data_IF_956263042494
#
_entry.id   IF_956263042494
#
_cell.length_a   1.000
_cell.length_b   1.000
_cell.length_c   1.000
_cell.angle_alpha   90.00
_cell.angle_beta   90.00
_cell.angle_gamma   90.00
#
_symmetry.space_group_name_H-M   'P 1'
#
loop_
_entity.id
_entity.type
_entity.pdbx_description
1 polymer ?
#
# COMPACT_ATOMS: atom_id res chain seq x y z
N UNK A 1 74.90 16.96 35.38
CA UNK A 1 73.80 16.81 35.80
C UNK A 1 72.86 15.92 34.73
N UNK A 2 72.07 15.57 35.37
CA UNK A 2 71.41 14.49 33.60
C UNK A 2 69.98 14.69 33.70
N UNK A 3 69.47 15.39 32.73
CA UNK A 3 67.99 15.74 32.39
C UNK A 3 67.15 14.65 31.59
N UNK A 4 66.24 14.26 32.38
CA UNK A 4 65.67 13.23 31.33
C UNK A 4 64.15 13.18 30.81
N UNK A 5 64.22 12.98 29.84
CA UNK A 5 63.12 12.96 28.64
C UNK A 5 62.47 12.12 29.27
N UNK A 6 61.30 12.74 29.32
CA UNK A 6 59.75 11.41 29.33
C UNK A 6 59.07 11.44 28.36
N UNK A 7 59.18 10.79 27.39
CA UNK A 7 58.39 10.27 26.26
C UNK A 7 56.97 9.90 26.36
N UNK A 8 55.81 10.65 26.20
CA UNK A 8 54.46 10.42 26.16
C UNK A 8 54.33 9.91 24.80
N UNK A 9 53.94 8.82 24.98
CA UNK A 9 53.40 7.84 23.68
C UNK A 9 51.63 8.26 23.82
N UNK A 10 50.48 9.07 23.30
CA UNK A 10 49.32 8.98 22.79
C UNK A 10 49.14 8.15 22.07
N UNK A 11 48.08 7.23 22.40
CA UNK A 11 48.18 5.71 22.13
C UNK A 11 46.33 6.21 21.85
N UNK A 12 46.52 6.85 20.56
CA UNK A 12 44.90 7.09 19.53
C UNK A 12 44.30 5.39 19.43
N UNK A 13 43.33 5.92 19.88
CA UNK A 13 42.21 4.56 20.26
C UNK A 13 41.07 5.08 18.95
N UNK A 14 41.77 4.23 17.90
CA UNK A 14 40.27 3.93 16.64
C UNK A 14 39.60 3.37 16.86
N UNK A 15 37.91 3.44 17.62
CA UNK A 15 37.13 3.18 17.16
C UNK A 15 36.49 2.87 15.97
N UNK A 16 36.49 1.43 15.36
CA UNK A 16 35.59 1.43 14.25
C UNK A 16 33.93 1.40 14.40
N UNK A 17 33.53 3.07 13.88
CA UNK A 17 32.16 2.87 13.62
C UNK A 17 31.48 1.53 12.90
N UNK A 18 30.90 0.55 13.75
CA UNK A 18 30.30 -0.31 12.75
C UNK A 18 29.10 0.08 12.18
N UNK A 19 28.30 0.67 10.99
CA UNK A 19 28.03 1.44 10.36
C UNK A 19 27.07 -0.49 10.68
N UNK A 20 25.61 0.00 11.17
CA UNK A 20 24.65 -1.30 11.39
C UNK A 20 23.67 -0.85 9.67
N UNK A 21 24.12 -1.77 8.90
CA UNK A 21 23.32 -1.56 7.66
C UNK A 21 21.99 -2.69 8.19
N UNK A 22 21.03 -1.79 8.81
CA UNK A 22 19.62 -2.39 8.69
C UNK A 22 19.21 -3.49 7.43
N UNK A 23 18.62 -4.53 6.95
CA UNK A 23 19.14 -4.97 6.11
C UNK A 23 17.85 -4.73 5.56
N UNK A 24 17.00 -3.72 4.46
CA UNK A 24 16.36 -3.81 3.74
C UNK A 24 15.56 -4.76 3.41
N UNK A 25 13.80 -5.12 3.74
CA UNK A 25 13.28 -6.17 4.04
C UNK A 25 12.85 -6.58 2.50
N UNK A 26 13.49 -7.18 1.97
CA UNK A 26 13.46 -7.42 0.15
C UNK A 26 11.72 -8.38 0.92
N UNK A 27 10.74 -7.80 -0.33
CA UNK A 27 8.96 -8.79 -0.20
C UNK A 27 9.52 -10.07 -0.72
N UNK A 28 8.87 -10.83 -0.46
CA UNK A 28 8.97 -11.83 -0.92
C UNK A 28 7.92 -12.11 -1.96
N UNK A 29 7.97 -12.66 -2.95
CA UNK A 29 7.14 -13.10 -4.44
C UNK A 29 5.45 -13.58 -3.33
N UNK A 30 5.30 -14.44 -2.53
CA UNK A 30 4.44 -15.34 -1.52
C UNK A 30 3.89 -13.53 -0.85
N UNK A 31 4.36 -12.57 -0.37
CA UNK A 31 3.90 -11.46 0.02
C UNK A 31 2.70 -10.80 -1.03
N UNK A 32 3.74 -10.53 -2.09
CA UNK A 32 3.25 -9.71 -2.78
C UNK A 32 1.72 -10.35 -3.61
N UNK A 33 1.61 -11.43 -3.75
CA UNK A 33 0.25 -12.37 -4.00
C UNK A 33 -0.34 -12.04 -3.38
N UNK A 34 -0.08 -12.18 -2.18
CA UNK A 34 -1.51 -12.57 -1.02
C UNK A 34 -1.69 -10.81 -0.79
N UNK A 35 -1.11 -9.82 -1.23
CA UNK A 35 -1.52 -8.17 -1.04
C UNK A 35 -2.24 -8.15 -2.40
N UNK A 36 -2.04 -8.53 -3.49
CA UNK A 36 -2.75 -8.71 -4.62
C UNK A 36 -4.23 -9.56 -4.61
N UNK A 37 -4.08 -10.51 -4.42
CA UNK A 37 -5.44 -11.31 -3.60
C UNK A 37 -6.25 -10.59 -2.90
N UNK A 38 -5.53 -10.02 -2.01
CA UNK A 38 -6.35 -9.29 -0.79
C UNK A 38 -7.01 -7.70 -1.61
N UNK A 39 -6.40 -7.20 -2.36
CA UNK A 39 -6.89 -6.00 -3.01
C UNK A 39 -7.60 -6.17 -3.69
N UNK A 40 -7.67 -7.69 -5.22
CA UNK A 40 -9.16 -8.03 -5.47
C UNK A 40 -10.38 -8.45 -4.81
N UNK A 41 -10.04 -9.47 -3.52
CA UNK A 41 -10.81 -9.75 -2.59
C UNK A 41 -11.82 -8.28 -2.31
N UNK A 42 -11.05 -7.39 -1.55
CA UNK A 42 -11.94 -6.53 -1.28
C UNK A 42 -12.69 -5.54 -2.35
N UNK A 43 -12.27 -5.36 -3.20
CA UNK A 43 -12.66 -4.80 -4.70
C UNK A 43 -14.06 -5.79 -5.07
N UNK A 44 -14.15 -7.25 -4.63
CA UNK A 44 -15.54 -8.00 -4.84
C UNK A 44 -15.99 -7.80 -4.10
N UNK A 45 -15.91 -7.36 -2.70
CA UNK A 45 -17.05 -7.07 -1.75
C UNK A 45 -17.39 -5.37 -1.43
N UNK A 46 -16.71 -4.42 -2.55
CA UNK A 46 -16.70 -3.14 -2.52
C UNK A 46 -18.17 -2.65 -3.36
N UNK A 47 -19.37 -2.14 -2.06
CA UNK A 47 -20.61 -1.61 -2.98
C UNK A 47 -20.02 -0.42 -3.94
N UNK A 48 -20.19 -0.41 -5.26
CA UNK A 48 -19.90 0.77 -6.03
C UNK A 48 -21.42 1.53 -6.10
N UNK A 49 -21.39 3.49 -6.19
CA UNK A 49 -22.12 4.30 -6.50
C UNK A 49 -22.11 3.92 -8.21
N UNK A 50 -23.55 3.87 -8.68
CA UNK A 50 -23.67 3.73 -10.34
C UNK A 50 -22.73 4.76 -10.90
N UNK A 51 -22.02 5.80 -10.82
CA UNK A 51 -21.35 7.05 -11.31
C UNK A 51 -20.37 6.11 -11.36
N UNK A 52 -19.52 5.03 -10.80
CA UNK A 52 -17.96 4.28 -10.57
C UNK A 52 -18.07 3.91 -12.51
N UNK A 53 -19.15 4.00 -12.64
CA UNK A 53 -18.61 2.54 -13.68
C UNK A 53 -19.28 3.48 -15.30
N UNK A 54 -18.86 3.89 -16.40
CA UNK A 54 -19.42 4.13 -17.48
C UNK A 54 -20.40 3.79 -18.53
N UNK A 55 -20.21 2.47 -17.68
CA UNK A 55 -21.06 1.08 -18.59
C UNK A 55 -21.05 -0.22 -17.59
N UNK A 56 -22.15 -1.16 -18.08
CA UNK A 56 -22.47 -2.61 -17.04
C UNK A 56 -21.54 -3.14 -17.57
N UNK A 57 -20.38 -3.21 -19.04
CA UNK A 57 -19.29 -4.18 -19.64
C UNK A 57 -18.42 -3.18 -19.34
N UNK A 58 -18.02 -2.31 -18.26
CA UNK A 58 -16.84 -1.53 -18.42
C UNK A 58 -16.17 -2.36 -17.69
N UNK A 59 -14.48 -2.43 -17.72
CA UNK A 59 -13.69 -3.50 -16.84
C UNK A 59 -13.35 -2.43 -15.07
N UNK A 60 -13.40 -3.36 -14.23
CA UNK A 60 -12.80 -2.85 -13.13
C UNK A 60 -11.42 -2.74 -12.89
N UNK A 61 -10.90 -1.70 -13.12
CA UNK A 61 -9.19 -0.97 -13.63
C UNK A 61 -8.93 -1.11 -11.97
N UNK A 62 -7.97 -1.85 -11.82
CA UNK A 62 -7.11 -2.06 -10.22
C UNK A 62 -5.51 -0.99 -10.95
N UNK A 63 -5.01 -0.11 -10.34
CA UNK A 63 -3.90 0.80 -10.72
C UNK A 63 -3.00 0.67 -9.20
N UNK A 64 -1.92 0.03 -9.87
CA UNK A 64 -0.83 -0.17 -8.90
C UNK A 64 0.42 0.95 -8.81
N UNK A 65 0.44 1.84 -7.75
CA UNK A 65 1.92 2.57 -7.50
C UNK A 65 2.74 1.81 -6.53
N UNK A 66 4.17 1.55 -7.17
CA UNK A 66 4.75 1.15 -6.59
C UNK A 66 6.55 1.22 -7.27
N UNK A 67 7.55 0.69 -6.44
CA UNK A 67 8.72 0.36 -6.99
C UNK A 67 9.47 -0.88 -6.89
N UNK A 68 8.56 -1.73 -7.12
CA UNK A 68 8.83 -3.55 -6.53
C UNK A 68 8.54 -4.22 -7.57
N UNK A 69 9.61 -5.16 -8.08
CA UNK A 69 9.29 -6.21 -9.41
C UNK A 69 8.50 -6.98 -8.79
N UNK A 70 8.40 -7.80 -7.98
CA UNK A 70 7.46 -8.61 -6.94
C UNK A 70 5.86 -8.74 -7.50
N UNK A 71 5.72 -7.28 -7.36
CA UNK A 71 4.18 -6.59 -7.26
C UNK A 71 3.94 -6.40 -8.24
N UNK A 72 4.62 -5.85 -9.05
CA UNK A 72 4.18 -5.81 -10.82
C UNK A 72 3.67 -6.98 -11.24
N UNK A 73 4.37 -8.21 -11.00
CA UNK A 73 4.31 -9.69 -11.56
C UNK A 73 2.64 -10.19 -10.21
N UNK A 74 2.77 -10.21 -9.56
CA UNK A 74 1.52 -10.44 -8.50
C UNK A 74 0.56 -9.76 -9.52
N UNK A 75 0.48 -8.76 -9.28
CA UNK A 75 -0.80 -7.74 -9.65
C UNK A 75 -1.15 -8.07 -11.09
N UNK A 76 -0.31 -7.98 -11.83
CA UNK A 76 -0.57 -8.93 -13.23
C UNK A 76 -1.62 -10.14 -13.58
N UNK A 77 -0.74 -10.67 -12.96
CA UNK A 77 -1.37 -12.17 -12.63
C UNK A 77 -2.87 -11.99 -12.30
N UNK A 78 -3.61 -10.79 -12.26
CA UNK A 78 -5.09 -10.24 -11.76
C UNK A 78 -5.53 -10.39 -13.08
N UNK A 79 -5.15 -9.89 -14.09
CA UNK A 79 -5.74 -9.56 -15.60
C UNK A 79 -6.64 -10.45 -16.22
N UNK A 80 -7.90 -9.90 -16.23
CA UNK A 80 -9.00 -11.22 -16.79
C UNK A 80 -9.54 -12.07 -16.33
N UNK A 81 -9.21 -11.90 -14.15
CA UNK A 81 -10.35 -12.09 -13.10
C UNK A 81 -11.04 -11.67 -13.57
N UNK A 82 -12.01 -11.89 -12.89
CA UNK A 82 -13.45 -11.37 -12.44
C UNK A 82 -13.93 -10.63 -10.78
N UNK A 83 -14.26 -9.61 -10.57
CA UNK A 83 -14.72 -9.15 -9.76
C UNK A 83 -15.99 -8.17 -10.08
N UNK A 84 -16.96 -8.00 -8.98
CA UNK A 84 -18.53 -8.04 -9.01
C UNK A 84 -19.14 -7.71 -10.22
N UNK A 85 -18.83 -9.14 -10.95
CA UNK A 85 -19.24 -9.05 -12.50
C UNK A 85 -18.24 -8.81 -13.83
N UNK A 86 -17.34 -8.29 -13.11
CA UNK A 86 -16.51 -7.14 -14.22
C UNK A 86 -15.12 -7.61 -14.43
N UNK A 87 -14.82 -7.56 -15.80
CA UNK A 87 -13.48 -8.13 -16.17
C UNK A 87 -12.28 -7.19 -15.59
N UNK A 88 -11.20 -7.92 -14.67
CA UNK A 88 -10.24 -6.59 -13.83
C UNK A 88 -8.70 -6.39 -15.42
N UNK A 89 -8.74 -5.29 -15.07
CA UNK A 89 -7.23 -4.82 -15.72
C UNK A 89 -6.60 -4.28 -14.84
N UNK A 90 -5.45 -4.52 -14.88
CA UNK A 90 -4.44 -3.80 -14.30
C UNK A 90 -3.51 -3.10 -15.32
N UNK A 91 -3.30 -1.99 -14.30
CA UNK A 91 -1.97 -0.50 -15.07
C UNK A 91 -1.33 -0.50 -13.38
N UNK A 92 0.16 -0.45 -13.95
CA UNK A 92 0.86 0.01 -12.97
C UNK A 92 1.65 1.16 -13.50
N UNK A 93 2.02 2.40 -12.35
CA UNK A 93 2.08 3.73 -12.28
C UNK A 93 1.37 4.30 -13.31
N UNK A 94 0.27 4.47 -13.36
CA UNK A 94 -0.66 5.55 -14.09
C UNK A 94 -0.51 6.70 -14.32
N UNK A 95 -0.68 7.44 -15.46
CA UNK A 95 -0.27 8.72 -15.06
C UNK A 95 -1.55 9.46 -14.49
N UNK A 96 -2.90 9.20 -14.82
CA UNK A 96 -4.15 9.52 -14.49
C UNK A 96 -4.45 8.72 -13.65
N UNK A 97 -4.62 8.92 -12.63
CA UNK A 97 -5.30 7.64 -11.90
C UNK A 97 -6.46 8.41 -11.30
N UNK A 98 -7.52 9.30 -10.82
CA UNK A 98 -8.69 9.45 -10.64
C UNK A 98 -9.74 8.97 -11.94
N UNK A 99 -8.90 9.31 -12.96
CA UNK A 99 -10.02 8.90 -14.32
C UNK A 99 -10.01 7.52 -14.77
N UNK A 100 -8.75 6.91 -14.59
CA UNK A 100 -8.62 5.90 -15.36
C UNK A 100 -8.69 4.44 -14.35
N UNK A 101 -9.14 5.00 -12.96
CA UNK A 101 -8.68 3.46 -11.95
C UNK A 101 -9.58 3.61 -10.55
N UNK A 102 -10.57 2.21 -10.59
CA UNK A 102 -11.45 2.32 -9.75
C UNK A 102 -10.94 1.69 -8.39
N UNK A 103 -9.88 0.90 -8.74
CA UNK A 103 -9.09 0.67 -7.14
C UNK A 103 -7.70 1.25 -7.35
N UNK A 104 -6.76 1.79 -6.43
CA UNK A 104 -5.48 1.87 -6.26
C UNK A 104 -4.96 1.41 -5.39
N UNK A 105 -4.30 0.25 -5.11
CA UNK A 105 -2.99 -0.21 -4.56
C UNK A 105 -2.04 0.63 -4.57
N UNK A 106 -1.57 1.19 -2.99
CA UNK A 106 -0.15 1.84 -2.90
C UNK A 106 0.83 1.46 -1.99
N UNK A 107 1.67 0.83 -2.84
CA UNK A 107 2.89 0.45 -1.81
C UNK A 107 3.63 1.04 -1.34
N UNK A 108 4.44 0.89 0.30
CA UNK A 108 5.05 1.50 0.96
C UNK A 108 6.21 2.52 0.22
N UNK A 109 6.73 1.63 -0.78
CA UNK A 109 7.90 2.53 -1.57
C UNK A 109 7.39 3.50 -2.79
N UNK A 110 5.94 3.62 -2.83
CA UNK A 110 5.26 4.72 -3.12
C UNK A 110 4.88 5.49 -2.46
N UNK A 111 4.59 5.81 -0.95
CA UNK A 111 4.18 6.52 0.12
C UNK A 111 4.22 8.01 -0.73
N UNK A 112 4.94 8.71 -1.20
CA UNK A 112 5.14 10.20 -1.42
C UNK A 112 3.98 10.07 -2.45
N UNK A 113 4.08 9.57 -3.64
CA UNK A 113 2.91 9.60 -4.85
C UNK A 113 1.81 9.37 -4.14
N UNK A 114 1.83 8.35 -3.29
CA UNK A 114 0.83 7.86 -2.66
C UNK A 114 -0.25 9.24 -2.16
N UNK A 115 0.16 9.69 -1.33
CA UNK A 115 -0.25 10.89 -0.21
C UNK A 115 -0.83 11.62 -0.97
N UNK A 116 0.10 12.46 -2.26
CA UNK A 116 -0.68 13.29 -3.17
C UNK A 116 -1.51 12.58 -3.42
N UNK A 117 -2.00 11.26 -4.22
CA UNK A 117 -3.14 11.11 -4.74
C UNK A 117 -4.46 11.09 -3.53
N UNK A 118 -3.88 10.81 -2.28
CA UNK A 118 -4.79 10.67 -1.44
C UNK A 118 -5.58 12.21 -1.51
N UNK A 119 -5.01 12.94 -1.44
CA UNK A 119 -5.84 14.41 -1.29
C UNK A 119 -6.30 14.78 -2.46
N UNK A 120 -6.21 14.49 -3.48
CA UNK A 120 -7.22 15.06 -4.67
C UNK A 120 -8.23 13.94 -5.25
N UNK A 121 -8.06 12.81 -4.57
CA UNK A 121 -9.09 11.58 -5.14
C UNK A 121 -9.93 11.50 -3.85
N UNK A 122 -9.67 12.68 -3.29
CA UNK A 122 -10.80 11.82 -1.60
C UNK A 122 -12.72 11.54 -1.83
N UNK A 123 -12.90 12.54 -3.47
CA UNK A 123 -13.87 12.35 -2.88
C UNK A 123 -14.43 11.58 -4.04
N UNK A 124 -13.56 11.19 -4.97
CA UNK A 124 -13.86 10.27 -6.18
C UNK A 124 -14.36 8.52 -5.86
N UNK A 125 -14.86 8.16 -6.53
CA UNK A 125 -15.18 6.63 -6.28
C UNK A 125 -13.90 5.74 -6.75
N UNK A 126 -12.72 5.92 -6.10
CA UNK A 126 -11.69 5.09 -6.34
C UNK A 126 -11.81 4.86 -4.73
N UNK A 127 -11.53 3.06 -4.20
CA UNK A 127 -11.02 2.76 -3.77
C UNK A 127 -10.02 2.72 -3.20
N UNK A 128 -8.98 3.23 -2.09
CA UNK A 128 -7.77 3.35 -1.65
C UNK A 128 -7.33 2.08 -1.11
N UNK A 129 -6.42 1.46 -1.35
CA UNK A 129 -5.48 0.29 -0.65
C UNK A 129 -4.06 0.37 -0.25
N UNK A 130 -3.36 0.44 0.63
CA UNK A 130 -2.08 0.62 1.16
C UNK A 130 -1.24 -0.23 2.28
N UNK A 131 -0.23 -0.46 1.85
CA UNK A 131 0.75 -0.99 2.88
C UNK A 131 1.56 -0.52 4.40
N UNK A 132 1.42 1.12 3.34
CA UNK A 132 2.79 1.63 4.63
C UNK A 132 1.60 2.18 5.54
N UNK A 133 2.80 2.36 6.96
CA UNK A 133 2.20 2.07 8.31
C UNK A 133 1.64 4.14 8.08
N UNK A 134 0.36 3.65 8.89
CA UNK A 134 -0.81 4.56 9.49
C UNK A 134 -1.57 5.35 8.09
N UNK A 135 -1.45 4.27 6.70
CA UNK A 135 -2.15 5.03 5.35
C UNK A 135 -3.38 4.93 5.71
N UNK A 136 -4.50 4.48 6.90
CA UNK A 136 -5.58 4.91 6.93
C UNK A 136 -6.05 5.84 7.87
N UNK A 137 -5.02 6.12 8.88
CA UNK A 137 -4.94 7.34 9.36
C UNK A 137 -4.41 8.71 8.05
N UNK A 138 -3.63 8.28 7.59
CA UNK A 138 -3.97 9.68 6.72
C UNK A 138 -4.50 9.93 5.62
N UNK A 139 -5.65 9.36 5.46
CA UNK A 139 -7.00 9.30 4.73
C UNK A 139 -7.18 8.23 3.78
N UNK A 140 -6.25 6.71 3.90
CA UNK A 140 -6.51 6.20 2.96
C UNK A 140 -7.90 4.87 3.54
N UNK A 141 -8.66 4.86 2.44
CA UNK A 141 -9.16 3.76 3.15
C UNK A 141 -9.31 1.71 3.34
N UNK A 142 -8.46 1.55 3.15
CA UNK A 142 -8.12 0.17 3.57
C UNK A 142 -6.70 -0.14 4.23
N UNK A 143 -5.97 -0.25 5.04
CA UNK A 143 -4.32 -0.45 5.43
C UNK A 143 -4.14 -1.63 5.07
N UNK A 144 -3.44 -2.27 4.71
CA UNK A 144 -2.59 -4.06 4.83
C UNK A 144 -1.37 -3.48 6.37
N UNK A 145 -2.20 -4.04 7.30
CA UNK A 145 -0.99 -4.34 8.45
C UNK A 145 -0.57 -5.65 8.97
N UNK A 146 0.89 -5.66 8.89
CA UNK A 146 1.26 -6.84 8.92
C UNK A 146 1.38 -6.84 10.65
N UNK A 147 0.76 -8.07 11.69
CA UNK A 147 0.85 -8.27 12.86
C UNK A 147 1.50 -9.64 13.04
N UNK A 148 2.50 -10.08 13.56
CA UNK A 148 3.16 -11.45 13.37
C UNK A 148 3.16 -12.10 12.27
N UNK A 149 3.55 -11.41 11.33
CA UNK A 149 3.33 -12.16 10.13
C UNK A 149 2.34 -12.42 9.23
N UNK A 150 1.16 -12.49 9.94
CA UNK A 150 -0.02 -12.52 9.06
C UNK A 150 -0.73 -10.47 8.85
N UNK A 151 -1.29 -10.50 7.42
CA UNK A 151 -1.59 -9.71 7.09
C UNK A 151 -3.23 -9.34 7.93
N UNK A 152 -3.51 -8.04 7.96
CA UNK A 152 -4.83 -7.27 9.19
C UNK A 152 -5.27 -6.40 8.26
N UNK A 153 -6.76 -6.36 8.54
CA UNK A 153 -6.89 -5.05 7.67
C UNK A 153 -7.45 -3.79 8.54
N UNK A 154 -6.63 -2.88 8.85
CA UNK A 154 -7.74 -1.42 9.05
C UNK A 154 -8.22 -0.69 8.07
N UNK A 155 -9.76 -0.06 8.38
CA UNK A 155 -10.42 0.64 7.78
C UNK A 155 -10.76 1.72 8.32
N UNK A 156 -10.53 2.82 7.18
CA UNK A 156 -11.31 4.19 7.43
C UNK A 156 -12.96 4.07 6.95
N UNK A 157 -13.61 4.28 7.46
CA UNK A 157 -15.63 4.53 6.77
C UNK A 157 -15.12 5.54 6.69
N UNK A 158 -14.85 7.03 7.37
CA UNK A 158 -15.42 8.34 6.64
C UNK A 158 -14.58 8.75 5.31
N UNK A 159 -12.87 7.94 4.97
CA UNK A 159 -12.83 7.75 3.71
C UNK A 159 -13.37 7.14 2.80
N UNK A 160 -14.25 6.52 3.28
CA UNK A 160 -15.09 5.31 2.18
C UNK A 160 -16.34 6.12 1.83
N UNK A 161 -17.16 6.28 3.11
CA UNK A 161 -18.22 7.19 2.90
C UNK A 161 -18.38 8.56 2.38
N UNK A 162 -17.40 9.27 2.34
CA UNK A 162 -16.89 10.50 1.68
C UNK A 162 -16.17 10.19 -0.31
N UNK A 163 -16.34 9.10 -0.41
CA UNK A 163 -16.17 8.16 -1.93
C UNK A 163 -17.67 7.91 -2.41
N UNK A 164 -18.40 7.58 -1.27
CA UNK A 164 -19.78 6.88 -1.58
C UNK A 164 -19.52 5.37 -2.21
N UNK A 165 -18.40 5.21 -1.32
CA UNK A 165 -18.06 3.99 -1.04
C UNK A 165 -18.61 3.31 0.05
N UNK A 166 -18.67 1.88 0.04
CA UNK A 166 -19.14 0.81 1.55
C UNK A 166 -18.54 -0.88 1.16
N UNK A 167 -18.02 -1.15 2.19
CA UNK A 167 -17.75 -2.71 2.56
C UNK A 167 -18.57 -3.10 2.78
N UNK A 168 -18.57 -4.52 2.08
CA UNK A 168 -19.50 -5.72 2.91
C UNK A 168 -19.41 -5.53 4.55
N UNK A 169 -20.31 -6.04 5.34
CA UNK A 169 -19.87 -6.51 7.04
C UNK A 169 -19.32 -7.66 6.81
N UNK A 170 -19.30 -8.24 5.96
CA UNK A 170 -18.18 -9.67 6.04
C UNK A 170 -16.80 -8.76 5.83
N UNK A 171 -15.80 -8.05 5.24
CA UNK A 171 -14.83 -7.63 5.43
C UNK A 171 -14.64 -6.77 6.78
N UNK A 172 -15.94 -5.80 7.24
CA UNK A 172 -15.31 -4.97 8.10
C UNK A 172 -15.35 -5.61 9.37
N UNK A 173 -16.21 -6.62 9.93
CA UNK A 173 -16.34 -7.89 10.99
C UNK A 173 -14.75 -8.86 10.52
N UNK A 174 -13.99 -8.44 9.96
CA UNK A 174 -12.23 -8.92 9.71
C UNK A 174 -11.66 -8.06 10.13
N UNK A 175 -11.61 -6.68 10.21
CA UNK A 175 -11.28 -5.60 10.13
C UNK A 175 -10.41 -5.73 11.66
N UNK A 176 -9.25 -5.24 11.98
CA UNK A 176 -8.49 -5.37 13.08
C UNK A 176 -8.68 -3.95 13.80
N UNK A 177 -9.09 -3.16 12.97
CA UNK A 177 -9.69 -1.67 13.78
C UNK A 177 -10.36 -1.23 12.36
N UNK A 178 -11.55 -0.51 12.73
CA UNK A 178 -12.06 0.45 11.98
C UNK A 178 -12.32 1.67 12.49
N UNK A 179 -12.04 2.56 11.50
CA UNK A 179 -12.08 4.33 11.98
C UNK A 179 -13.45 5.00 11.45
N UNK A 180 -14.49 5.88 12.09
CA UNK A 180 -14.89 6.67 11.62
C UNK A 180 -15.08 8.03 11.69
#
# INVERSE_FOLDING_TARGET
MRCSRRSFVSACVLLPAMLALTPARAQSPSDARVKARLALTLSRFTQWPASAFASPTEPLVICVLHRSEPLFEAFGELTGQMAGGRVVRVSSNPDKIASACHVLFIHESADRAGNAVLLTAAAQPLLTIGDGEGFAARGGMVELVNVNDTLRLDVNLKALRAAQLALSSQVLKLARQVRE
#
